data_IF_755983397559
#
_entry.id   IF_755983397559
#
_cell.length_a   1.000
_cell.length_b   1.000
_cell.length_c   1.000
_cell.angle_alpha   90.00
_cell.angle_beta   90.00
_cell.angle_gamma   90.00
#
_symmetry.space_group_name_H-M   'P 1'
#
loop_
_entity.id
_entity.type
_entity.pdbx_description
1 polymer ?
#
# COMPACT_ATOMS: atom_id res chain seq x y z
N UNK A 1 -0.45 23.61 0.46
CA UNK A 1 1.05 23.29 0.49
C UNK A 1 1.41 21.97 0.14
N UNK A 2 2.10 22.50 -1.38
CA UNK A 2 2.79 21.41 -2.18
C UNK A 2 3.46 20.28 -1.42
N UNK A 3 4.75 20.78 -0.49
CA UNK A 3 5.32 20.21 -0.15
C UNK A 3 4.96 18.98 1.16
N UNK A 4 3.93 19.67 1.95
CA UNK A 4 3.26 18.93 3.10
C UNK A 4 2.80 16.85 2.30
N UNK A 5 1.84 17.88 1.29
CA UNK A 5 1.25 16.42 0.32
C UNK A 5 2.32 15.58 -0.47
N UNK A 6 3.57 16.33 -0.89
CA UNK A 6 4.65 15.16 -1.25
C UNK A 6 5.33 14.80 -0.64
N UNK A 7 5.39 14.95 0.94
CA UNK A 7 6.31 14.26 2.30
C UNK A 7 5.15 13.20 2.41
N UNK A 8 3.70 13.47 2.69
CA UNK A 8 3.01 12.50 2.90
C UNK A 8 3.09 11.30 2.23
N UNK A 9 2.89 11.70 0.78
CA UNK A 9 2.61 10.79 -0.69
C UNK A 9 4.17 9.96 -0.64
N UNK A 10 5.68 10.27 -0.76
CA UNK A 10 6.25 9.41 -0.48
C UNK A 10 6.62 8.72 1.03
N UNK A 11 6.28 9.32 1.63
CA UNK A 11 6.26 8.32 2.89
C UNK A 11 4.76 7.07 3.05
N UNK A 12 4.10 7.24 2.62
CA UNK A 12 2.83 5.95 2.38
C UNK A 12 3.61 5.19 0.99
N UNK A 13 4.26 5.69 0.16
CA UNK A 13 5.03 4.65 -1.21
C UNK A 13 6.08 4.31 -0.88
N UNK A 14 7.29 4.98 -0.24
CA UNK A 14 8.62 4.46 0.46
C UNK A 14 8.68 4.08 1.47
N UNK A 15 8.17 4.46 2.93
CA UNK A 15 8.42 3.96 4.30
C UNK A 15 7.11 3.58 4.85
N UNK A 16 6.08 2.66 3.55
CA UNK A 16 4.98 2.17 4.19
C UNK A 16 4.75 1.11 5.32
N UNK A 17 4.27 1.60 6.44
CA UNK A 17 3.84 0.70 7.87
C UNK A 17 3.00 -0.52 6.90
N UNK A 18 2.02 -0.18 5.95
CA UNK A 18 1.86 -1.30 4.84
C UNK A 18 2.76 -2.48 5.01
N UNK A 19 4.01 -1.57 4.27
CA UNK A 19 5.29 -2.86 4.42
C UNK A 19 5.93 -3.67 5.41
N UNK A 20 5.76 -3.01 6.97
CA UNK A 20 6.05 -3.29 8.19
C UNK A 20 5.17 -4.60 8.30
N UNK A 21 4.10 -4.45 8.03
CA UNK A 21 2.59 -5.92 8.42
C UNK A 21 3.06 -6.98 7.02
N UNK A 22 3.88 -7.03 6.11
CA UNK A 22 3.91 -7.82 5.32
C UNK A 22 5.64 -8.62 5.06
N UNK A 23 6.16 -7.57 5.67
CA UNK A 23 7.74 -8.18 5.95
C UNK A 23 7.91 -9.40 6.48
N UNK A 24 7.74 -9.62 7.22
CA UNK A 24 7.32 -10.67 8.50
C UNK A 24 7.04 -11.81 7.42
N UNK A 25 5.68 -11.56 6.93
CA UNK A 25 5.11 -12.96 6.59
C UNK A 25 6.07 -13.35 5.50
N UNK A 26 6.47 -12.18 4.63
CA UNK A 26 7.54 -12.73 3.44
C UNK A 26 9.03 -13.41 3.95
N UNK A 27 9.00 -12.57 5.02
CA UNK A 27 10.57 -13.48 5.77
C UNK A 27 10.34 -14.84 6.33
N UNK A 28 9.28 -14.99 6.83
CA UNK A 28 9.19 -16.73 7.22
C UNK A 28 8.66 -18.12 5.55
N UNK A 29 8.43 -16.90 4.36
CA UNK A 29 8.32 -17.64 3.03
C UNK A 29 9.38 -17.75 2.29
N UNK A 30 10.84 -17.27 2.77
CA UNK A 30 11.84 -17.31 1.83
C UNK A 30 12.85 -18.39 2.38
N UNK A 31 13.45 -18.88 1.08
CA UNK A 31 13.82 -19.90 1.19
C UNK A 31 15.64 -19.96 1.58
N UNK A 32 15.88 -18.54 1.46
CA UNK A 32 17.19 -18.00 1.88
C UNK A 32 17.38 -16.79 2.18
N UNK A 33 17.95 -16.28 3.47
CA UNK A 33 18.21 -14.93 3.54
C UNK A 33 19.04 -14.31 2.52
N UNK A 34 20.05 -15.02 1.45
CA UNK A 34 20.35 -14.38 0.23
C UNK A 34 19.30 -14.02 -0.85
N UNK A 35 18.19 -14.55 -0.80
CA UNK A 35 16.95 -13.26 -1.76
C UNK A 35 16.40 -12.47 -1.05
N UNK A 36 16.77 -12.19 0.09
CA UNK A 36 15.93 -10.50 1.07
C UNK A 36 16.24 -9.23 0.25
N UNK A 37 17.42 -9.34 -0.35
CA UNK A 37 17.77 -8.19 -0.95
C UNK A 37 16.68 -7.99 -2.37
N UNK A 38 16.57 -9.01 -3.26
CA UNK A 38 15.83 -9.38 -4.11
C UNK A 38 13.88 -9.10 -4.03
N UNK A 39 13.95 -9.75 -2.60
CA UNK A 39 12.12 -9.87 -2.97
C UNK A 39 11.61 -8.37 -1.73
N UNK A 40 12.59 -7.96 -1.15
CA UNK A 40 12.10 -6.75 -0.48
C UNK A 40 12.81 -5.36 -0.96
N UNK A 41 14.02 -4.97 -1.67
CA UNK A 41 14.24 -3.88 -2.20
C UNK A 41 13.83 -4.02 -3.40
N UNK A 42 13.99 -5.33 -4.43
CA UNK A 42 13.86 -5.36 -5.95
C UNK A 42 12.13 -5.29 -5.82
N UNK A 43 11.25 -5.73 -4.96
CA UNK A 43 10.09 -5.43 -5.33
C UNK A 43 9.27 -3.85 -4.97
N UNK A 44 10.31 -3.15 -3.98
CA UNK A 44 10.14 -1.93 -3.61
C UNK A 44 10.38 -1.07 -5.35
N UNK A 45 11.34 -1.11 -5.54
CA UNK A 45 11.91 -0.35 -7.13
C UNK A 45 11.00 -1.00 -8.05
N UNK A 46 10.54 -2.19 -8.10
CA UNK A 46 9.35 -2.35 -9.19
C UNK A 46 7.80 -1.30 -8.83
N UNK A 47 7.83 -1.74 -8.02
CA UNK A 47 6.70 -0.85 -7.21
C UNK A 47 6.23 0.46 -7.69
N UNK A 48 7.82 1.30 -7.49
CA UNK A 48 8.47 2.74 -8.02
C UNK A 48 8.28 2.91 -9.33
N UNK A 49 9.26 1.94 -9.77
CA UNK A 49 9.06 2.17 -11.61
C UNK A 49 7.42 2.08 -11.98
N UNK A 50 6.45 1.33 -11.33
CA UNK A 50 5.08 1.06 -12.35
C UNK A 50 4.26 2.58 -11.75
N UNK A 51 5.06 3.10 -10.38
CA UNK A 51 4.27 4.33 -9.50
C UNK A 51 4.62 5.89 -10.74
N UNK A 52 6.03 5.53 -11.26
CA UNK A 52 6.33 6.82 -12.41
C UNK A 52 5.89 6.68 -13.63
N UNK A 53 5.71 5.48 -13.96
CA UNK A 53 4.42 5.10 -15.23
C UNK A 53 3.25 5.35 -15.22
N UNK A 54 2.38 5.43 -13.87
CA UNK A 54 1.41 6.43 -13.74
C UNK A 54 1.19 7.84 -13.78
N UNK A 55 2.33 8.23 -12.78
CA UNK A 55 2.66 9.90 -12.97
C UNK A 55 2.78 10.22 -14.24
N UNK A 56 3.78 9.48 -15.13
CA UNK A 56 4.10 10.27 -16.27
C UNK A 56 2.65 10.26 -17.47
N UNK A 57 1.67 9.08 -17.41
CA UNK A 57 1.07 8.91 -17.95
C UNK A 57 -0.07 10.19 -17.52
N UNK A 58 0.01 10.41 -16.32
CA UNK A 58 -1.14 11.40 -16.09
C UNK A 58 -0.69 13.11 -16.06
N UNK A 59 0.74 13.05 -16.02
CA UNK A 59 1.09 14.56 -16.49
C UNK A 59 1.22 14.44 -18.04
N UNK A 60 1.13 13.46 -18.86
CA UNK A 60 1.44 13.97 -19.98
C UNK A 60 -0.64 13.50 -20.85
N UNK A 61 -1.18 13.19 -20.37
CA UNK A 61 -2.59 12.85 -20.47
C UNK A 61 -3.28 14.82 -20.11
N UNK A 62 -3.03 15.08 -18.93
CA UNK A 62 -3.87 16.49 -18.16
C UNK A 62 -3.02 17.09 -17.98
N UNK A 63 -2.52 18.32 -19.26
CA UNK A 63 -1.85 19.37 -19.34
C UNK A 63 -2.28 20.50 -18.45
N UNK A 64 -1.07 20.64 -17.32
CA UNK A 64 -1.51 21.89 -16.60
C UNK A 64 -1.24 22.85 -17.27
N UNK A 65 -2.76 23.76 -17.42
CA UNK A 65 -2.87 25.07 -17.81
C UNK A 65 -2.96 26.09 -17.34
N UNK A 66 -2.52 27.20 -17.26
CA UNK A 66 -2.77 28.41 -16.15
C UNK A 66 -2.82 27.68 -14.64
N UNK A 67 -2.36 26.51 -14.00
CA UNK A 67 -2.52 25.86 -12.76
C UNK A 67 -3.49 25.36 -12.26
N UNK A 68 -4.26 25.48 -12.99
CA UNK A 68 -5.56 24.41 -12.90
C UNK A 68 -6.04 23.04 -13.66
N UNK A 69 -5.49 22.21 -13.20
CA UNK A 69 -5.69 21.09 -14.06
C UNK A 69 -6.89 20.47 -13.98
N UNK A 70 -8.12 21.35 -15.10
CA UNK A 70 -9.26 21.54 -15.17
C UNK A 70 -9.85 19.42 -15.60
N UNK A 71 -9.29 19.34 -16.58
CA UNK A 71 -9.61 18.27 -16.98
C UNK A 71 -9.21 17.01 -16.13
N UNK A 72 -8.05 16.70 -15.06
CA UNK A 72 -8.06 15.73 -14.22
C UNK A 72 -8.85 16.03 -12.76
N UNK A 73 -9.16 16.99 -12.76
CA UNK A 73 -10.13 17.15 -11.39
C UNK A 73 -11.61 17.03 -12.08
N UNK A 74 -11.95 16.92 -13.29
CA UNK A 74 -13.59 16.89 -13.82
C UNK A 74 -14.25 15.00 -13.73
N UNK A 75 -12.49 14.52 -14.03
CA UNK A 75 -12.60 13.12 -14.49
C UNK A 75 -12.67 12.65 -12.79
N UNK A 76 -11.55 13.42 -11.87
CA UNK A 76 -11.57 12.85 -10.87
C UNK A 76 -12.85 13.04 -10.04
N UNK A 77 -13.70 13.75 -10.60
CA UNK A 77 -14.89 14.33 -9.84
C UNK A 77 -16.08 12.93 -9.94
N UNK A 78 -15.45 12.08 -11.28
CA UNK A 78 -16.45 10.91 -11.33
C UNK A 78 -15.81 10.02 -10.60
N UNK A 79 -15.03 10.25 -9.84
CA UNK A 79 -14.17 8.53 -9.03
C UNK A 79 -13.01 8.53 -9.34
N UNK A 80 -12.20 8.15 -8.68
CA UNK A 80 -10.21 7.49 -9.29
C UNK A 80 -10.60 6.61 -10.19
N UNK A 81 -11.65 5.37 -10.00
CA UNK A 81 -11.84 4.69 -11.28
C UNK A 81 -11.74 5.29 -12.75
N UNK A 82 -12.56 5.63 -12.58
CA UNK A 82 -12.66 6.47 -13.92
C UNK A 82 -11.82 7.49 -15.06
N UNK A 83 -10.65 7.98 -13.68
CA UNK A 83 -9.79 8.33 -14.34
C UNK A 83 -8.60 7.51 -14.30
N UNK A 84 -8.85 6.53 -13.88
CA UNK A 84 -7.53 5.13 -14.55
C UNK A 84 -8.15 4.56 -15.51
N UNK A 85 -9.88 4.61 -15.99
CA UNK A 85 -9.92 4.21 -16.78
C UNK A 85 -10.16 5.15 -18.49
N UNK A 86 -9.74 6.72 -18.08
CA UNK A 86 -9.84 7.69 -19.18
C UNK A 86 -8.34 7.33 -19.09
N UNK A 87 -7.05 7.38 -18.25
CA UNK A 87 -6.07 7.42 -18.67
C UNK A 87 -5.63 5.74 -19.84
N UNK A 88 -6.45 5.05 -19.54
CA UNK A 88 -6.03 3.48 -20.12
C UNK A 88 -6.39 3.71 -21.47
N UNK A 89 -7.76 4.12 -21.90
CA UNK A 89 -8.77 4.52 -22.95
C UNK A 89 -7.60 5.13 -24.03
N UNK A 90 -7.16 6.51 -23.29
CA UNK A 90 -6.48 7.06 -24.17
C UNK A 90 -5.04 6.83 -24.65
N UNK A 91 -4.20 5.88 -23.73
CA UNK A 91 -2.83 5.44 -23.98
C UNK A 91 -2.99 4.13 -24.45
N UNK A 92 -3.83 2.96 -24.49
CA UNK A 92 -3.74 1.67 -25.18
C UNK A 92 -5.09 1.48 -25.62
N UNK A 93 -6.09 2.14 -25.65
CA UNK A 93 -6.88 1.42 -26.94
C UNK A 93 -8.09 1.18 -26.42
N UNK A 94 -8.79 0.43 -26.23
CA UNK A 94 -9.87 -0.86 -26.09
C UNK A 94 -9.46 -2.01 -25.36
N UNK A 95 -8.58 -2.43 -26.13
CA UNK A 95 -7.71 -4.37 -25.87
C UNK A 95 -6.71 -3.86 -24.20
N UNK A 96 -5.85 -2.54 -24.67
CA UNK A 96 -5.36 -2.00 -23.54
C UNK A 96 -6.03 -1.44 -22.06
N UNK A 97 -7.37 -1.20 -22.16
CA UNK A 97 -8.30 -0.61 -21.20
C UNK A 97 -8.76 -2.23 -20.42
N UNK A 98 -9.17 -3.10 -21.33
CA UNK A 98 -9.38 -4.33 -21.06
C UNK A 98 -8.71 -4.95 -19.96
N UNK A 99 -7.11 -5.42 -20.17
CA UNK A 99 -6.17 -5.77 -19.67
C UNK A 99 -5.44 -4.92 -18.20
N UNK A 100 -5.49 -3.11 -18.60
CA UNK A 100 -5.37 -3.46 -17.63
C UNK A 100 -6.44 -2.40 -16.33
N UNK A 101 -7.39 -2.73 -16.65
CA UNK A 101 -8.88 -3.06 -15.57
C UNK A 101 -8.88 -4.52 -15.00
N UNK A 102 -8.64 -5.49 -15.61
CA UNK A 102 -8.32 -6.88 -15.11
C UNK A 102 -7.46 -6.48 -13.48
N UNK A 103 -5.93 -6.36 -14.13
CA UNK A 103 -5.13 -5.60 -13.24
C UNK A 103 -5.27 -4.92 -12.43
N UNK A 104 -6.31 -3.97 -12.28
CA UNK A 104 -6.57 -3.09 -10.93
C UNK A 104 -7.68 -3.48 -10.56
N UNK A 105 -7.94 -4.26 -10.95
CA UNK A 105 -9.50 -5.04 -10.19
C UNK A 105 -8.53 -6.22 -9.05
N UNK A 106 -7.65 -6.79 -9.77
CA UNK A 106 -6.81 -8.33 -9.23
C UNK A 106 -6.16 -7.64 -8.00
N UNK A 107 -5.43 -6.51 -8.36
CA UNK A 107 -4.44 -6.34 -7.55
C UNK A 107 -5.15 -5.92 -6.13
N UNK A 108 -6.09 -5.16 -5.88
CA UNK A 108 -6.65 -4.45 -4.33
C UNK A 108 -7.43 -6.13 -3.88
N UNK A 109 -7.77 -7.14 -4.69
CA UNK A 109 -8.07 -7.95 -4.15
C UNK A 109 -7.01 -9.08 -3.19
N UNK A 110 -5.81 -9.09 -4.02
CA UNK A 110 -4.74 -9.79 -3.56
C UNK A 110 -4.20 -9.15 -2.49
N UNK A 111 -4.05 -7.75 -2.27
CA UNK A 111 -3.35 -7.07 -1.24
C UNK A 111 -4.40 -6.75 -0.29
N UNK A 112 -6.15 -7.05 -0.17
CA UNK A 112 -6.55 -7.18 0.62
C UNK A 112 -6.98 -8.56 1.82
N UNK A 113 -6.60 -9.61 0.69
CA UNK A 113 -6.39 -10.54 1.24
C UNK A 113 -4.85 -10.95 2.19
N UNK A 114 -4.19 -10.42 1.70
CA UNK A 114 -3.45 -10.34 2.83
C UNK A 114 -3.25 -9.63 3.89
N UNK A 115 -3.69 -8.43 3.96
CA UNK A 115 -3.81 -7.32 5.29
C UNK A 115 -4.43 -8.38 5.75
N UNK A 116 -5.95 -8.61 5.54
CA UNK A 116 -6.77 -9.66 6.24
C UNK A 116 -5.99 -10.72 6.81
N UNK A 117 -4.99 -11.65 6.29
CA UNK A 117 -4.36 -13.16 6.58
C UNK A 117 -3.66 -12.20 7.43
N UNK A 118 -2.68 -10.53 7.70
CA UNK A 118 -2.10 -10.56 8.68
C UNK A 118 -2.32 -9.62 10.11
N UNK A 119 -3.70 -8.92 9.46
CA UNK A 119 -4.44 -8.53 10.75
C UNK A 119 -4.99 -10.39 11.72
N UNK A 120 -5.77 -10.90 11.02
CA UNK A 120 -6.35 -12.18 11.54
C UNK A 120 -4.86 -12.89 12.47
N UNK A 121 -3.66 -12.86 12.13
CA UNK A 121 -2.32 -13.40 12.76
C UNK A 121 -2.30 -13.14 13.51
N UNK A 122 -2.09 -11.82 13.52
CA UNK A 122 -1.69 -10.90 14.88
C UNK A 122 -2.80 -11.27 15.81
N UNK A 123 -4.23 -10.77 15.79
CA UNK A 123 -5.16 -10.90 16.72
C UNK A 123 -4.98 -13.10 16.99
N UNK A 124 -4.87 -13.67 16.45
CA UNK A 124 -5.09 -14.71 16.92
C UNK A 124 -3.78 -15.41 18.02
N UNK A 125 -2.38 -14.43 17.53
CA UNK A 125 -1.01 -14.64 18.34
C UNK A 125 -1.57 -13.48 19.81
N UNK A 126 -2.13 -12.35 19.36
CA UNK A 126 -2.65 -11.83 20.90
C UNK A 126 -3.62 -12.77 21.95
N UNK A 127 -4.59 -13.20 21.23
CA UNK A 127 -5.45 -13.90 22.06
C UNK A 127 -5.41 -15.73 22.36
N UNK A 128 -3.87 -15.99 21.43
CA UNK A 128 -3.80 -17.22 21.85
C UNK A 128 -5.01 -18.13 21.25
N UNK A 129 -5.06 -18.16 20.00
CA UNK A 129 -6.22 -18.61 19.05
C UNK A 129 -5.11 -19.58 18.18
N UNK A 130 -4.91 -21.14 18.59
CA UNK A 130 -4.40 -21.82 17.90
C UNK A 130 -5.54 -21.80 16.24
N UNK A 131 -4.58 -21.65 15.34
CA UNK A 131 -5.14 -21.44 13.73
C UNK A 131 -4.99 -22.83 12.84
N UNK A 132 -4.91 -23.54 13.51
CA UNK A 132 -4.73 -24.89 12.54
C UNK A 132 -5.78 -25.80 12.62
N UNK A 133 -7.17 -25.65 12.97
CA UNK A 133 -8.35 -25.45 13.11
C UNK A 133 -9.42 -24.49 12.50
N UNK A 134 -9.53 -24.95 11.23
CA UNK A 134 -10.92 -24.06 10.15
C UNK A 134 -12.08 -23.37 10.77
N UNK A 135 -12.68 -24.10 12.06
CA UNK A 135 -13.63 -23.62 12.88
C UNK A 135 -13.15 -21.60 13.58
N UNK A 136 -11.72 -22.06 13.96
CA UNK A 136 -11.09 -20.85 14.90
C UNK A 136 -10.37 -20.07 13.86
N UNK A 137 -10.14 -20.37 12.64
CA UNK A 137 -9.72 -19.34 11.25
C UNK A 137 -11.19 -18.70 11.18
N UNK A 138 -12.53 -19.16 10.82
CA UNK A 138 -13.17 -18.51 10.86
C UNK A 138 -13.76 -17.46 11.23
N UNK A 139 -13.90 -18.14 13.25
CA UNK A 139 -14.36 -16.89 14.20
C UNK A 139 -13.83 -15.76 13.99
N UNK A 140 -12.36 -16.06 13.57
CA UNK A 140 -11.33 -14.62 13.10
C UNK A 140 -11.85 -13.77 11.55
N UNK A 141 -11.87 -14.41 10.89
CA UNK A 141 -12.04 -14.28 9.49
C UNK A 141 -13.17 -13.23 9.40
N UNK A 142 -14.14 -14.09 9.59
CA UNK A 142 -15.65 -13.55 9.28
C UNK A 142 -16.20 -12.02 10.19
N UNK A 143 -15.58 -11.75 11.25
CA UNK A 143 -15.92 -10.54 12.07
C UNK A 143 -14.79 -9.61 11.09
N UNK A 144 -13.88 -9.42 10.99
CA UNK A 144 -12.49 -8.89 10.24
C UNK A 144 -13.14 -8.15 8.85
N UNK A 145 -13.69 -9.69 8.21
CA UNK A 145 -14.37 -9.14 6.78
C UNK A 145 -15.47 -8.31 7.22
N UNK A 146 -16.65 -8.84 7.82
CA UNK A 146 -17.51 -7.81 7.92
C UNK A 146 -17.23 -6.33 8.86
N UNK A 147 -16.13 -5.90 9.52
CA UNK A 147 -15.37 -5.27 9.90
C UNK A 147 -15.11 -4.22 8.45
N UNK A 148 -14.66 -5.05 7.62
CA UNK A 148 -13.72 -4.15 6.20
C UNK A 148 -14.77 -4.23 5.18
N UNK A 149 -16.51 -4.64 5.33
CA UNK A 149 -17.20 -4.72 4.26
C UNK A 149 -17.70 -3.42 5.15
N UNK A 150 -17.97 -2.92 6.21
CA UNK A 150 -18.84 -1.66 7.18
C UNK A 150 -17.85 -0.38 6.50
N UNK A 151 -16.15 -0.70 6.62
CA UNK A 151 -15.44 0.64 6.13
C UNK A 151 -15.80 0.86 5.55
N UNK A 152 -15.43 -0.27 3.68
CA UNK A 152 -16.12 0.25 2.82
C UNK A 152 -16.86 0.55 2.49
N UNK A 153 -18.19 1.17 3.36
CA UNK A 153 -19.30 1.68 2.55
C UNK A 153 -19.29 3.25 3.79
N UNK A 154 -17.55 3.36 4.39
CA UNK A 154 -17.56 4.95 4.95
C UNK A 154 -17.18 5.79 3.84
N UNK A 155 -17.02 7.09 3.54
CA UNK A 155 -16.85 8.63 2.81
C UNK A 155 -15.21 8.14 2.47
N UNK A 156 -14.73 7.54 1.57
CA UNK A 156 -13.35 7.18 1.30
C UNK A 156 -12.44 8.39 1.61
N UNK A 157 -12.52 9.52 1.99
CA UNK A 157 -11.61 11.23 2.57
C UNK A 157 -11.24 10.55 3.71
N UNK A 158 -12.78 10.24 4.23
CA UNK A 158 -12.32 9.88 5.97
C UNK A 158 -11.50 8.64 6.29
N UNK A 159 -11.73 7.96 5.69
CA UNK A 159 -10.87 6.63 5.68
C UNK A 159 -9.62 6.58 5.10
N UNK A 160 -9.25 7.14 4.25
CA UNK A 160 -7.87 7.57 3.41
C UNK A 160 -6.86 8.15 4.34
N UNK A 161 -7.71 9.38 5.05
CA UNK A 161 -7.25 10.70 6.22
C UNK A 161 -6.61 9.66 7.43
N UNK A 162 -7.66 8.48 7.91
CA UNK A 162 -6.94 7.50 8.91
C UNK A 162 -5.95 6.53 8.89
N UNK A 163 -6.47 6.34 7.06
CA UNK A 163 -5.27 5.20 6.93
C UNK A 163 -3.80 5.54 6.78
N UNK A 164 -3.48 7.23 5.93
CA UNK A 164 -2.55 7.74 6.01
C UNK A 164 -2.13 8.01 7.38
N UNK A 165 -2.56 8.12 8.38
CA UNK A 165 -2.02 8.53 9.84
C UNK A 165 -1.52 7.56 10.29
N UNK A 166 -2.67 6.39 10.72
CA UNK A 166 -1.96 5.04 11.03
C UNK A 166 -1.00 4.09 10.06
N UNK A 167 -0.63 4.88 8.98
CA UNK A 167 0.21 3.94 7.75
C UNK A 167 1.92 4.72 8.22
N UNK A 168 1.88 6.30 8.73
CA UNK A 168 2.89 6.76 8.92
C UNK A 168 3.31 6.45 10.03
N UNK A 169 2.26 6.56 11.35
CA UNK A 169 2.32 5.98 12.83
C UNK A 169 3.27 4.88 12.78
N UNK A 170 2.72 3.87 12.10
CA UNK A 170 3.23 2.44 12.33
C UNK A 170 5.03 2.21 11.42
N UNK A 171 4.92 2.82 10.60
CA UNK A 171 6.18 3.29 9.69
C UNK A 171 7.27 3.63 10.85
N UNK A 172 7.14 5.31 11.44
CA UNK A 172 7.33 5.37 12.38
C UNK A 172 8.31 4.36 13.72
N UNK A 173 7.22 4.05 14.32
CA UNK A 173 7.49 2.72 15.07
C UNK A 173 8.82 1.49 14.45
N UNK A 174 8.29 1.31 13.48
CA UNK A 174 8.98 0.45 13.05
C UNK A 174 10.61 0.69 12.66
N UNK A 175 10.53 1.49 12.12
CA UNK A 175 11.94 2.88 12.04
C UNK A 175 13.02 2.81 12.87
N UNK A 176 12.10 3.34 14.26
CA UNK A 176 12.77 3.15 15.65
C UNK A 176 13.02 1.56 16.01
N UNK A 177 12.72 0.81 16.25
CA UNK A 177 12.88 -0.18 16.14
C UNK A 177 14.21 -0.81 15.50
N UNK A 178 13.88 -0.79 13.96
CA UNK A 178 15.15 -0.65 13.34
C UNK A 178 16.53 0.12 13.90
N UNK A 179 16.46 1.01 13.70
CA UNK A 179 17.30 1.95 14.58
C UNK A 179 18.09 1.60 16.11
N UNK A 180 17.04 0.98 16.99
CA UNK A 180 17.63 0.58 18.55
C UNK A 180 18.50 -1.07 17.65
N UNK A 181 17.47 -1.43 16.87
CA UNK A 181 18.83 -2.83 16.52
C UNK A 181 19.62 -2.51 15.92
N UNK A 182 19.97 -1.35 14.80
CA UNK A 182 21.47 -1.11 14.06
C UNK A 182 22.57 -0.81 15.86
N UNK A 183 21.89 0.19 16.33
CA UNK A 183 22.49 0.52 17.63
C UNK A 183 23.32 -0.39 18.30
N UNK A 184 22.32 -1.09 18.78
CA UNK A 184 22.99 -2.70 19.46
C UNK A 184 23.96 -3.34 18.58
N UNK A 185 23.80 -3.37 17.30
CA UNK A 185 24.93 -4.17 16.05
C UNK A 185 25.69 -3.28 15.68
N UNK A 186 26.51 -2.28 16.69
CA UNK A 186 27.42 -0.91 16.43
C UNK A 186 27.24 -0.23 15.39
N UNK A 187 26.33 -0.49 14.35
CA UNK A 187 26.26 -0.12 12.90
C UNK A 187 25.02 1.21 13.01
N UNK A 188 25.34 2.14 11.63
CA UNK A 188 25.01 3.48 11.94
C UNK A 188 23.91 3.61 11.80
N UNK A 189 23.31 3.81 12.66
CA UNK A 189 21.44 3.72 12.81
C UNK A 189 20.84 5.13 12.72
N UNK A 190 21.66 6.05 12.37
CA UNK A 190 21.07 7.34 11.75
C UNK A 190 20.21 7.17 10.11
N UNK A 191 20.84 6.11 9.53
CA UNK A 191 20.37 5.57 8.39
C UNK A 191 18.74 5.35 8.52
N UNK A 192 18.03 4.71 9.76
CA UNK A 192 16.89 5.08 9.94
C UNK A 192 16.45 5.73 10.94
N UNK A 193 17.27 6.38 11.68
CA UNK A 193 16.87 7.12 12.71
C UNK A 193 16.08 9.00 12.04
N UNK A 194 16.74 9.01 10.74
CA UNK A 194 16.51 10.29 10.29
C UNK A 194 15.30 10.50 9.40
N UNK A 195 14.84 9.67 8.55
CA UNK A 195 13.57 9.21 7.86
C UNK A 195 12.56 9.26 8.79
#
# INVERSE_FOLDING_TARGET
PIWSFMFITVACGAISGFHSTQSPLMARCMKSEKQGHFVFYGAMVAEGVIALIWAAAGCALYKVTGGLNTGLSEVLANGQSAAIYDVCIKTMGGIGVALAMIGVIVCPITSGDTAFRSARLVLADWFKIDQNKLQKRLILCVPLLAVGAFVGHLDYAIVWRYFSWTNQTLAMIVLWTASMYLFREKKNYWITAVP
#
